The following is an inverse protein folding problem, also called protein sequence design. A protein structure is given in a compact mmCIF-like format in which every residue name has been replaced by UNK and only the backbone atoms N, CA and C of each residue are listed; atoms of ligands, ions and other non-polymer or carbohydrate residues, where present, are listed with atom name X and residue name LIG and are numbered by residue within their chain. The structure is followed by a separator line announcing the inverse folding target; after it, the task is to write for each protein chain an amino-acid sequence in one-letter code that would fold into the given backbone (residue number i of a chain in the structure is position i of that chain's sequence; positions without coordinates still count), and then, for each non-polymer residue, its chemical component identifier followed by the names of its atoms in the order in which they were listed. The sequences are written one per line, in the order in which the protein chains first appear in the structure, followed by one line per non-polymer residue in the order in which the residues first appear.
data_IF_092903676529
#
_entry.id   IF_092903676529
#
_cell.length_a   1.000
_cell.length_b   1.000
_cell.length_c   1.000
_cell.angle_alpha   90.00
_cell.angle_beta   90.00
_cell.angle_gamma   90.00
#
_symmetry.space_group_name_H-M   'P 1'
#
loop_
_entity.id
_entity.type
_entity.pdbx_description
1 polymer ?
#
# COMPACT_ATOMS: atom_id res chain seq x y z
N UNK A 1 -2.82 -7.08 -65.54
CA UNK A 1 -2.12 -6.85 -64.64
C UNK A 1 -2.54 -5.52 -64.46
N UNK A 2 -2.50 -4.39 -63.53
CA UNK A 2 -2.09 -4.60 -62.08
C UNK A 2 -3.98 -4.75 -61.34
N UNK A 3 -4.01 -5.22 -60.51
CA UNK A 3 -3.44 -6.01 -59.42
C UNK A 3 -2.57 -5.10 -58.16
N UNK A 4 -3.88 -4.43 -57.52
CA UNK A 4 -2.75 -4.27 -56.06
C UNK A 4 -3.90 -4.13 -55.31
N UNK A 5 -4.18 -4.88 -54.21
CA UNK A 5 -2.98 -5.09 -52.80
C UNK A 5 -3.59 -4.44 -51.63
N UNK A 6 -4.65 -5.55 -50.92
CA UNK A 6 -5.05 -4.81 -49.65
C UNK A 6 -3.76 -5.55 -48.59
N UNK A 7 -3.13 -4.63 -48.61
CA UNK A 7 -2.09 -4.70 -47.56
C UNK A 7 -2.96 -4.92 -46.08
N UNK A 8 -3.11 -5.95 -45.78
CA UNK A 8 -4.05 -6.27 -44.27
C UNK A 8 -2.57 -5.69 -43.41
N UNK A 9 -2.77 -5.27 -42.59
CA UNK A 9 -1.67 -5.01 -41.70
C UNK A 9 -2.46 -6.11 -40.27
N UNK A 10 -2.00 -7.08 -40.53
CA UNK A 10 -1.87 -7.99 -39.31
C UNK A 10 -0.88 -7.91 -38.35
N UNK A 11 -1.59 -6.49 -37.25
CA UNK A 11 -1.36 -6.43 -35.60
C UNK A 11 -1.79 -8.08 -35.56
N UNK A 12 -0.62 -8.74 -35.48
CA UNK A 12 -0.44 -9.68 -34.35
C UNK A 12 -0.77 -9.21 -32.94
N UNK A 13 -2.13 -9.49 -32.42
CA UNK A 13 -2.07 -9.18 -30.67
C UNK A 13 -2.19 -9.93 -29.88
N UNK A 14 -0.44 -10.55 -29.95
CA UNK A 14 -0.29 -11.49 -28.93
C UNK A 14 -1.01 -10.61 -26.95
N UNK A 15 -2.24 -11.39 -27.19
CA UNK A 15 -2.23 -11.05 -25.92
C UNK A 15 -2.44 -12.51 -24.56
N UNK A 16 -1.24 -12.08 -23.87
CA UNK A 16 -1.02 -12.87 -22.93
C UNK A 16 -2.21 -13.38 -22.10
N UNK A 17 -3.04 -14.48 -22.00
CA UNK A 17 -3.83 -14.26 -20.35
C UNK A 17 -3.22 -13.41 -19.63
N UNK A 18 -4.22 -12.72 -18.77
CA UNK A 18 -4.07 -12.49 -17.81
C UNK A 18 -3.64 -13.36 -16.57
N UNK A 19 -1.94 -13.15 -16.19
CA UNK A 19 -1.76 -14.72 -15.17
C UNK A 19 -2.11 -14.43 -14.66
N UNK A 20 -3.48 -15.94 -14.50
CA UNK A 20 -4.18 -16.25 -13.30
C UNK A 20 -3.04 -17.06 -12.75
N UNK A 21 -2.30 -16.63 -11.78
CA UNK A 21 -1.60 -17.03 -10.57
C UNK A 21 -0.09 -16.39 -10.27
N UNK A 22 0.49 -15.81 -9.97
CA UNK A 22 1.32 -16.12 -8.75
C UNK A 22 1.38 -17.87 -8.73
N UNK A 23 2.83 -18.47 -8.56
CA UNK A 23 2.74 -19.94 -8.57
C UNK A 23 1.94 -20.19 -7.05
N UNK A 24 0.83 -21.43 -7.70
CA UNK A 24 0.73 -22.36 -6.47
C UNK A 24 1.34 -22.30 -5.12
N UNK A 25 0.85 -22.00 -4.20
CA UNK A 25 1.68 -21.20 -2.81
C UNK A 25 2.18 -22.72 -2.18
N UNK A 26 3.82 -22.11 -3.04
CA UNK A 26 4.43 -23.23 -2.61
C UNK A 26 4.67 -23.44 -1.50
N UNK A 27 4.55 -24.73 -1.13
CA UNK A 27 4.22 -25.39 0.17
C UNK A 27 5.13 -24.76 1.11
N UNK A 28 4.64 -23.83 1.86
CA UNK A 28 5.13 -23.30 3.00
C UNK A 28 5.17 -24.56 4.28
N UNK A 29 6.17 -24.91 4.68
CA UNK A 29 6.26 -25.71 5.91
C UNK A 29 5.31 -24.98 6.54
N UNK A 30 4.56 -25.67 7.26
CA UNK A 30 3.44 -24.81 8.36
C UNK A 30 4.47 -24.62 9.31
N UNK A 31 5.06 -22.99 9.16
CA UNK A 31 5.85 -22.65 10.45
C UNK A 31 5.27 -22.60 11.69
N UNK A 32 4.02 -22.45 11.70
CA UNK A 32 2.73 -22.18 12.70
C UNK A 32 3.72 -23.61 14.07
N UNK A 33 4.41 -24.49 13.62
CA UNK A 33 4.85 -25.33 14.22
C UNK A 33 6.10 -25.27 15.17
N UNK A 34 6.49 -24.13 14.91
CA UNK A 34 7.79 -23.52 15.74
C UNK A 34 7.32 -21.76 16.14
N UNK A 35 6.12 -21.66 15.76
CA UNK A 35 5.69 -19.78 16.32
C UNK A 35 4.80 -19.65 17.38
N UNK A 36 5.48 -19.26 18.81
CA UNK A 36 4.46 -18.94 19.68
C UNK A 36 3.31 -18.74 19.53
N UNK A 37 2.38 -18.92 20.06
CA UNK A 37 0.99 -18.55 20.04
C UNK A 37 0.63 -17.22 20.11
N UNK A 38 1.27 -16.40 20.51
CA UNK A 38 1.25 -15.21 20.95
C UNK A 38 0.96 -14.19 19.97
N UNK A 39 -0.37 -13.55 19.64
CA UNK A 39 -0.66 -12.38 19.24
C UNK A 39 0.46 -10.96 19.31
N UNK A 40 0.73 -9.70 18.42
CA UNK A 40 1.42 -8.74 19.08
C UNK A 40 0.40 -8.02 19.77
N UNK A 41 -0.55 -8.31 20.03
CA UNK A 41 -1.62 -7.19 21.10
C UNK A 41 -1.48 -7.97 22.13
N UNK A 42 -1.12 -9.64 22.44
CA UNK A 42 -0.97 -10.24 23.16
C UNK A 42 -0.23 -9.46 24.56
N UNK A 43 1.30 -9.23 23.56
CA UNK A 43 2.39 -8.88 24.18
C UNK A 43 1.91 -6.98 24.02
N UNK A 44 1.68 -6.53 23.42
CA UNK A 44 1.59 -5.43 23.05
C UNK A 44 -0.19 -4.64 23.23
N UNK A 45 -0.51 -4.43 24.29
CA UNK A 45 -1.80 -4.31 23.89
C UNK A 45 -2.46 -3.12 23.09
N UNK A 46 -1.83 -2.04 22.78
CA UNK A 46 -1.96 -0.76 22.60
C UNK A 46 -1.49 -0.62 20.76
N UNK A 47 -1.15 -2.08 20.23
CA UNK A 47 -1.05 -2.17 18.98
C UNK A 47 -2.44 -2.81 18.34
N UNK A 48 -2.83 -1.82 17.09
CA UNK A 48 -4.32 -2.21 16.37
C UNK A 48 -3.77 -3.14 14.92
N UNK A 49 -4.18 -3.53 14.12
CA UNK A 49 -3.92 -4.24 12.64
C UNK A 49 -4.65 -3.42 12.15
N UNK A 50 -4.31 -2.40 11.28
CA UNK A 50 -5.33 -1.82 10.12
C UNK A 50 -5.17 -2.25 8.62
N UNK A 51 -5.91 -1.68 7.77
CA UNK A 51 -5.97 -1.87 6.20
C UNK A 51 -5.41 -0.61 5.65
N UNK A 52 -4.95 -0.87 4.87
CA UNK A 52 -4.55 0.21 3.87
C UNK A 52 -5.83 1.65 3.86
N UNK A 53 -6.92 0.79 3.39
CA UNK A 53 -8.08 1.55 2.79
C UNK A 53 -8.53 2.37 4.18
N UNK A 54 -8.16 1.92 5.58
CA UNK A 54 -8.63 2.65 6.51
C UNK A 54 -7.79 3.73 7.02
N UNK A 55 -7.08 4.15 6.25
CA UNK A 55 -5.89 5.42 6.51
C UNK A 55 -7.32 6.41 6.42
N UNK A 56 -6.51 7.36 7.48
CA UNK A 56 -6.75 8.52 7.54
C UNK A 56 -6.55 9.42 6.97
N UNK A 57 -5.68 9.65 6.02
CA UNK A 57 -4.96 10.29 5.50
C UNK A 57 -5.83 11.84 4.86
N UNK A 58 -6.64 11.61 4.14
CA UNK A 58 -7.68 12.46 3.64
C UNK A 58 -8.54 12.78 4.70
N UNK A 59 -8.49 12.62 5.46
CA UNK A 59 -9.57 13.24 6.79
C UNK A 59 -8.67 14.24 8.38
N UNK A 60 -7.32 13.82 8.12
CA UNK A 60 -5.99 14.13 8.62
C UNK A 60 -6.35 15.92 8.22
N UNK A 61 -6.88 16.68 8.22
CA UNK A 61 -6.75 18.03 7.92
C UNK A 61 -6.21 18.78 9.12
N UNK A 62 -5.02 18.90 9.24
CA UNK A 62 -3.94 19.55 10.23
C UNK A 62 -3.93 20.98 9.38
N UNK A 63 -4.72 22.07 10.65
CA UNK A 63 -4.85 23.09 9.53
C UNK A 63 -3.63 23.95 10.05
N UNK A 64 -3.05 24.53 9.08
CA UNK A 64 -2.13 25.34 9.45
C UNK A 64 -2.45 26.08 8.83
N UNK A 65 -2.90 27.74 10.26
CA UNK A 65 -3.32 28.91 10.16
C UNK A 65 -2.65 29.91 8.99
N UNK A 66 -3.48 30.62 8.83
CA UNK A 66 -3.58 31.35 6.95
C UNK A 66 -2.58 32.75 7.46
N UNK A 67 -2.51 33.21 8.73
CA UNK A 67 -1.71 33.89 9.06
C UNK A 67 -0.77 33.22 9.78
N UNK A 68 0.90 34.45 9.74
CA UNK A 68 1.65 34.29 10.47
C UNK A 68 2.10 35.38 11.48
N UNK A 69 1.60 35.75 12.52
CA UNK A 69 2.33 36.72 13.16
C UNK A 69 3.57 37.58 12.93
N UNK A 70 4.45 36.83 12.12
CA UNK A 70 5.74 37.03 12.16
C UNK A 70 6.04 36.58 10.61
N UNK A 71 6.98 38.02 9.84
CA UNK A 71 6.91 37.61 8.53
C UNK A 71 8.16 36.59 8.47
N UNK A 72 8.10 35.77 7.27
CA UNK A 72 9.24 34.92 7.67
C UNK A 72 10.38 35.72 6.60
N UNK A 73 11.69 35.62 6.48
CA UNK A 73 13.03 36.14 6.15
C UNK A 73 13.46 35.39 5.42
N UNK A 74 13.33 34.84 4.31
CA UNK A 74 14.75 34.26 3.56
C UNK A 74 15.98 35.10 3.91
N UNK A 75 16.82 33.95 4.48
CA UNK A 75 18.39 34.59 4.52
C UNK A 75 18.74 34.88 3.24
N UNK A 76 19.85 35.60 3.11
CA UNK A 76 20.34 36.09 1.91
C UNK A 76 21.35 34.83 1.89
N UNK A 77 21.68 34.75 0.30
CA UNK A 77 22.40 33.71 -0.12
C UNK A 77 21.47 32.18 -0.06
N UNK A 78 20.59 32.04 0.93
CA UNK A 78 20.04 30.95 0.65
C UNK A 78 19.46 30.24 -0.92
N UNK A 79 20.05 29.11 -0.90
CA UNK A 79 19.58 28.38 -2.41
C UNK A 79 19.02 26.73 -2.10
N UNK A 80 18.85 27.04 -0.63
CA UNK A 80 18.01 25.36 -0.34
C UNK A 80 17.02 25.32 0.81
N UNK A 81 15.84 24.95 0.66
CA UNK A 81 14.44 25.25 0.78
C UNK A 81 14.45 24.12 2.26
N UNK A 82 15.25 23.00 2.10
CA UNK A 82 15.25 21.58 2.55
C UNK A 82 14.67 22.00 4.17
N UNK A 83 13.53 21.11 4.68
CA UNK A 83 13.21 21.01 5.90
C UNK A 83 13.99 19.90 6.39
N UNK A 84 14.30 20.23 7.57
CA UNK A 84 15.28 19.35 8.16
C UNK A 84 14.06 17.79 8.47
N UNK A 85 14.52 17.09 8.41
CA UNK A 85 13.95 15.60 8.59
C UNK A 85 15.03 14.58 9.70
N UNK A 86 13.96 13.93 10.31
CA UNK A 86 14.63 12.79 11.54
C UNK A 86 15.75 12.01 11.15
N UNK A 87 16.97 12.00 11.84
CA UNK A 87 18.31 10.61 11.43
C UNK A 87 17.32 9.79 11.52
N UNK A 88 17.99 9.24 9.72
CA UNK A 88 17.37 7.79 9.52
C UNK A 88 16.21 7.39 8.66
N UNK A 89 15.47 8.98 8.75
CA UNK A 89 14.49 9.11 7.92
C UNK A 89 14.75 10.03 6.57
N UNK A 90 13.19 9.46 5.83
CA UNK A 90 13.49 9.73 4.10
C UNK A 90 11.94 10.94 4.09
N UNK A 91 11.90 11.90 3.94
CA UNK A 91 10.59 12.80 3.44
C UNK A 91 10.61 12.23 1.98
N UNK A 92 9.33 12.19 1.53
CA UNK A 92 8.36 12.16 0.29
C UNK A 92 7.24 12.64 0.01
N UNK A 93 7.13 13.12 -0.83
CA UNK A 93 5.95 13.85 -1.46
C UNK A 93 5.07 12.84 -2.13
N UNK A 94 3.39 12.71 -1.89
CA UNK A 94 2.91 12.13 -2.73
C UNK A 94 2.31 12.93 -3.99
N UNK A 95 2.14 12.06 -4.66
CA UNK A 95 1.21 13.18 -6.35
C UNK A 95 0.46 13.90 -5.70
N UNK A 96 -0.38 13.75 -4.65
CA UNK A 96 -1.45 14.60 -4.38
C UNK A 96 -1.06 16.02 -3.67
N UNK A 97 -0.28 16.23 -3.30
CA UNK A 97 1.12 17.22 -2.08
C UNK A 97 0.96 16.35 -1.04
N UNK A 98 0.57 15.59 -0.34
CA UNK A 98 0.41 15.07 1.06
C UNK A 98 2.15 14.58 1.38
N UNK A 99 2.75 14.72 2.38
CA UNK A 99 3.84 14.08 2.88
C UNK A 99 3.91 12.97 3.65
N UNK A 100 5.01 12.11 3.23
CA UNK A 100 4.59 10.63 4.02
C UNK A 100 6.62 10.47 4.58
N UNK A 101 6.81 9.25 5.47
CA UNK A 101 7.90 9.20 5.65
C UNK A 101 8.15 8.00 5.43
N UNK A 102 9.56 7.65 5.28
CA UNK A 102 10.17 6.50 4.94
C UNK A 102 11.67 5.61 5.79
N UNK A 103 11.75 5.30 6.58
CA UNK A 103 13.16 4.67 7.11
C UNK A 103 13.66 3.58 6.39
N UNK A 104 14.53 3.29 5.81
CA UNK A 104 15.01 2.95 4.33
C UNK A 104 15.60 1.25 5.17
N UNK A 105 16.26 1.70 5.98
CA UNK A 105 17.07 0.70 6.72
C UNK A 105 16.66 -0.52 7.59
N UNK A 106 15.03 0.45 7.69
CA UNK A 106 14.17 -0.74 8.81
C UNK A 106 13.01 -0.72 7.59
N UNK A 107 12.58 -0.37 6.64
CA UNK A 107 11.50 -0.31 5.78
C UNK A 107 10.69 -0.12 6.17
N UNK A 108 10.40 1.00 7.12
CA UNK A 108 8.75 1.63 7.64
C UNK A 108 8.41 2.71 7.35
N UNK A 109 7.03 2.39 6.42
CA UNK A 109 6.84 3.69 6.08
C UNK A 109 5.96 4.23 7.20
N UNK A 110 5.56 5.88 7.25
CA UNK A 110 4.36 6.29 7.89
C UNK A 110 4.52 7.53 7.39
N UNK A 111 2.45 7.69 7.73
CA UNK A 111 1.88 8.94 7.33
C UNK A 111 2.00 10.57 8.59
N UNK A 112 2.54 9.46 9.94
CA UNK A 112 2.23 10.07 10.65
C UNK A 112 3.31 11.70 10.56
N UNK A 113 3.13 12.77 11.49
CA UNK A 113 3.82 13.97 11.42
C UNK A 113 5.32 13.79 12.05
N UNK A 114 6.09 12.88 11.61
CA UNK A 114 7.33 12.62 12.50
C UNK A 114 8.06 13.97 12.48
N UNK A 115 7.69 15.18 11.96
CA UNK A 115 8.59 16.51 12.68
C UNK A 115 8.21 16.77 13.93
N UNK A 116 6.97 15.98 14.64
CA UNK A 116 6.97 16.19 16.18
C UNK A 116 7.59 15.61 16.81
N UNK A 117 7.96 15.47 17.48
CA UNK A 117 9.27 14.86 18.05
C UNK A 117 8.36 14.09 19.46
N UNK A 118 7.19 14.40 19.55
CA UNK A 118 6.47 13.05 20.66
C UNK A 118 5.85 12.44 19.17
N UNK A 119 5.49 12.73 18.36
CA UNK A 119 4.91 11.58 17.08
C UNK A 119 6.18 10.38 16.97
N UNK A 120 7.21 11.31 16.64
CA UNK A 120 9.13 10.74 16.51
C UNK A 120 8.73 9.57 17.40
N UNK A 121 8.94 10.08 18.66
CA UNK A 121 9.02 9.31 19.93
C UNK A 121 8.71 7.99 19.78
N UNK A 122 6.98 8.17 19.73
CA UNK A 122 6.07 6.75 19.62
C UNK A 122 6.11 5.94 18.48
N UNK A 123 6.62 6.70 17.10
CA UNK A 123 6.85 5.90 15.98
C UNK A 123 7.84 4.61 16.12
N UNK A 124 9.47 5.39 16.95
CA UNK A 124 10.62 5.04 16.89
C UNK A 124 10.30 4.12 18.35
N UNK A 125 9.52 4.18 19.17
CA UNK A 125 9.48 3.14 20.45
C UNK A 125 7.95 2.34 19.72
N UNK A 126 6.98 2.29 18.96
CA UNK A 126 6.58 1.45 18.40
C UNK A 126 7.06 0.87 17.29
N UNK A 127 8.07 0.44 16.32
CA UNK A 127 9.21 0.34 16.34
C UNK A 127 9.65 -0.55 16.46
N UNK A 128 10.39 -0.06 17.82
CA UNK A 128 10.89 -1.01 18.62
C UNK A 128 10.80 -2.66 19.31
N UNK A 129 8.93 -2.35 19.85
CA UNK A 129 8.30 -3.08 20.04
C UNK A 129 8.16 -4.21 18.60
N UNK A 130 7.78 -3.65 17.80
CA UNK A 130 6.94 -4.91 17.04
C UNK A 130 8.52 -5.06 16.54
N UNK A 131 9.78 -5.22 16.10
CA UNK A 131 10.64 -6.07 15.65
C UNK A 131 10.96 -6.79 16.66
N UNK A 132 11.37 -6.06 18.26
CA UNK A 132 11.44 -7.01 19.25
C UNK A 132 10.56 -8.29 19.50
N UNK A 133 8.97 -7.89 19.60
CA UNK A 133 8.52 -8.95 19.16
C UNK A 133 8.41 -9.72 17.92
N UNK A 134 8.80 -9.98 16.60
CA UNK A 134 9.02 -10.06 15.60
C UNK A 134 10.27 -11.29 15.80
N UNK A 135 11.64 -10.82 16.18
CA UNK A 135 12.44 -11.52 17.13
C UNK A 135 12.07 -12.43 17.98
N UNK A 136 11.82 -12.39 19.25
CA UNK A 136 11.20 -12.83 20.17
C UNK A 136 10.23 -14.12 19.75
N UNK A 137 9.30 -14.04 19.17
CA UNK A 137 8.48 -14.91 18.50
C UNK A 137 9.00 -15.86 17.47
N UNK A 138 10.38 -15.31 16.71
CA UNK A 138 10.81 -16.49 16.48
C UNK A 138 10.18 -15.74 14.73
N UNK A 139 9.62 -14.85 14.12
CA UNK A 139 9.27 -14.14 13.17
C UNK A 139 10.17 -13.48 12.08
N UNK A 140 10.71 -14.52 11.35
CA UNK A 140 11.65 -13.97 10.26
C UNK A 140 10.75 -13.27 8.95
N UNK A 141 10.76 -11.80 8.94
CA UNK A 141 10.46 -11.45 8.36
C UNK A 141 10.96 -11.20 6.67
N UNK A 142 10.96 -11.65 5.57
CA UNK A 142 11.92 -11.07 4.38
C UNK A 142 12.15 -9.76 4.24
N UNK A 143 13.67 -9.72 3.82
CA UNK A 143 14.02 -8.75 3.20
C UNK A 143 13.14 -7.46 2.76
N UNK A 144 12.02 -8.49 1.96
CA UNK A 144 11.66 -7.34 0.77
C UNK A 144 9.96 -6.52 1.63
N UNK A 145 10.44 -6.98 3.12
CA UNK A 145 8.39 -6.89 3.67
C UNK A 145 8.55 -5.14 3.69
N UNK A 146 7.56 -4.83 3.83
CA UNK A 146 7.45 -3.16 4.54
C UNK A 146 6.76 -3.22 5.37
N UNK A 147 6.63 -2.34 6.61
CA UNK A 147 5.61 -2.74 7.64
C UNK A 147 5.52 -0.46 7.29
N UNK A 148 3.81 -0.57 7.87
CA UNK A 148 3.60 0.65 7.71
C UNK A 148 3.29 0.73 9.38
N UNK A 149 3.45 2.19 9.84
CA UNK A 149 2.61 2.41 11.03
C UNK A 149 2.23 3.97 11.30
N UNK A 150 1.63 3.92 12.31
CA UNK A 150 0.72 5.11 12.42
C UNK A 150 0.66 4.93 14.13
N UNK A 151 0.39 6.34 14.37
CA UNK A 151 0.25 6.32 15.67
C UNK A 151 -1.22 7.60 15.72
N UNK A 152 -1.99 7.01 17.03
CA UNK A 152 -2.68 8.18 17.53
C UNK A 152 -2.20 8.64 18.79
N UNK A 153 -1.63 9.60 19.25
CA UNK A 153 -1.29 10.38 20.29
C UNK A 153 -2.22 10.09 21.78
N UNK A 154 -1.98 9.41 22.66
CA UNK A 154 -2.84 9.84 24.00
C UNK A 154 -3.02 11.21 24.32
N UNK A 155 -4.23 11.18 24.24
CA UNK A 155 -5.03 12.20 24.79
C UNK A 155 -4.75 12.86 26.12
N UNK A 156 -3.86 12.24 26.86
CA UNK A 156 -4.34 12.04 28.47
C UNK A 156 -2.89 11.56 28.69
N UNK A 157 -1.96 11.88 29.82
CA UNK A 157 -0.56 11.17 30.11
C UNK A 157 -1.16 9.92 31.19
N UNK A 158 -2.32 9.52 31.15
CA UNK A 158 -3.05 8.61 31.94
C UNK A 158 -2.81 7.64 30.66
N UNK A 159 -3.62 7.61 29.94
CA UNK A 159 -3.54 6.95 28.44
C UNK A 159 -2.24 7.22 27.57
N UNK A 160 -2.47 5.66 27.42
CA UNK A 160 -1.10 5.19 25.98
C UNK A 160 -1.51 5.18 25.03
N UNK A 161 -0.57 6.00 24.14
CA UNK A 161 -0.93 6.13 22.61
C UNK A 161 -1.08 4.82 22.17
N UNK A 162 -1.65 5.02 21.16
CA UNK A 162 -2.20 3.87 19.99
C UNK A 162 -1.62 3.86 18.86
N UNK A 163 -1.17 2.21 18.59
CA UNK A 163 -0.02 2.49 17.39
C UNK A 163 -1.41 1.36 16.47
N UNK A 164 -1.38 1.68 15.16
CA UNK A 164 -1.72 0.89 14.07
C UNK A 164 -0.63 0.62 13.02
N UNK A 165 -0.79 -0.97 12.36
CA UNK A 165 -0.34 -1.10 11.54
C UNK A 165 -0.37 -2.00 10.60
N UNK A 166 0.26 -2.22 9.59
CA UNK A 166 0.42 -3.19 8.72
C UNK A 166 1.75 -4.17 7.79
N UNK A 167 2.00 -5.06 7.59
CA UNK A 167 2.99 -5.57 6.69
C UNK A 167 2.61 -5.80 5.16
N UNK A 168 3.57 -5.38 4.20
CA UNK A 168 3.50 -5.57 2.60
C UNK A 168 4.42 -6.72 2.32
N UNK A 169 4.01 -7.84 1.78
CA UNK A 169 4.81 -8.38 0.92
C UNK A 169 4.62 -8.02 -0.60
N UNK A 170 5.74 -7.42 -1.09
CA UNK A 170 5.66 -7.26 -2.70
C UNK A 170 6.07 -8.40 -3.63
N UNK A 171 6.56 -9.54 -3.13
CA UNK A 171 6.85 -10.70 -3.95
C UNK A 171 5.44 -11.48 -4.20
N UNK A 172 4.82 -11.33 -3.38
CA UNK A 172 3.35 -12.26 -3.26
C UNK A 172 1.86 -11.30 -3.14
N UNK A 173 2.29 -9.35 -3.64
CA UNK A 173 1.24 -8.67 -4.05
C UNK A 173 0.40 -8.79 -2.98
N UNK A 174 0.79 -8.77 -1.60
CA UNK A 174 -0.36 -8.99 -0.40
C UNK A 174 0.06 -8.19 0.68
N UNK A 175 -1.10 -7.85 1.18
CA UNK A 175 -0.36 -7.22 2.85
C UNK A 175 -1.21 -8.48 4.08
N UNK A 176 -0.63 -8.57 5.52
CA UNK A 176 -0.75 -9.13 6.44
C UNK A 176 -0.32 -8.36 7.73
N UNK A 177 -0.65 -9.10 8.78
CA UNK A 177 -0.43 -8.76 9.80
C UNK A 177 0.12 -9.72 11.00
N UNK A 178 0.42 -9.34 12.07
CA UNK A 178 1.13 -10.28 13.15
C UNK A 178 -0.19 -10.78 13.96
N UNK A 179 -1.04 -10.09 14.03
CA UNK A 179 -1.99 -10.18 14.84
C UNK A 179 -3.81 -11.03 14.12
N UNK A 180 -4.51 -12.34 14.30
CA UNK A 180 -5.26 -12.94 13.47
C UNK A 180 -6.80 -11.86 13.62
N UNK A 181 -6.91 -11.78 12.42
CA UNK A 181 -8.41 -10.43 11.76
C UNK A 181 -8.91 -11.73 11.29
N UNK A 182 -10.60 -11.06 12.41
CA UNK A 182 -11.88 -11.78 12.10
C UNK A 182 -12.16 -10.92 10.41
N UNK A 183 -12.99 -11.64 9.38
CA UNK A 183 -13.41 -11.48 8.39
C UNK A 183 -15.22 -11.31 8.73
N UNK A 184 -15.14 -10.06 9.41
CA UNK A 184 -16.42 -9.30 9.82
C UNK A 184 -16.14 -7.57 9.90
N UNK A 185 -17.58 -6.87 10.12
CA UNK A 185 -18.12 -5.49 10.10
C UNK A 185 -16.92 -4.68 10.62
N UNK A 186 -16.17 -5.19 11.72
CA UNK A 186 -15.08 -4.71 12.40
C UNK A 186 -13.78 -4.38 11.70
N UNK A 187 -13.46 -5.35 10.86
CA UNK A 187 -12.35 -4.72 10.04
C UNK A 187 -12.71 -4.93 8.84
N UNK A 188 -13.48 -5.51 8.15
CA UNK A 188 -13.31 -5.21 6.68
C UNK A 188 -15.02 -5.36 6.51
N UNK A 189 -14.65 -3.76 5.75
CA UNK A 189 -16.33 -2.83 5.22
C UNK A 189 -16.93 -3.90 4.21
N UNK A 190 -16.04 -4.31 3.24
CA UNK A 190 -16.59 -5.40 2.45
C UNK A 190 -17.15 -6.30 2.74
N UNK A 191 -17.30 -7.33 3.94
CA UNK A 191 -18.04 -7.94 4.45
C UNK A 191 -19.66 -8.24 4.13
N UNK A 192 -20.08 -6.66 4.02
CA UNK A 192 -21.44 -6.55 4.30
C UNK A 192 -21.82 -6.92 2.30
N UNK A 193 -20.99 -6.91 1.04
CA UNK A 193 -21.54 -6.95 0.52
C UNK A 193 -20.70 -8.63 0.13
N UNK A 194 -19.57 -9.38 0.48
CA UNK A 194 -19.00 -10.93 0.42
C UNK A 194 -19.22 -11.73 1.57
N UNK A 195 -20.38 -12.51 1.66
CA UNK A 195 -20.60 -13.33 3.24
C UNK A 195 -20.29 -14.75 2.45
N UNK A 196 -20.20 -15.34 3.22
CA UNK A 196 -20.07 -16.90 3.21
C UNK A 196 -18.36 -16.90 3.07
N UNK A 197 -17.57 -16.19 3.46
CA UNK A 197 -15.75 -16.58 3.39
C UNK A 197 -15.47 -17.84 4.49
N UNK A 198 -15.02 -18.65 3.72
CA UNK A 198 -14.58 -19.95 4.43
C UNK A 198 -13.62 -20.38 3.78
N UNK A 199 -12.56 -20.02 3.27
CA UNK A 199 -11.26 -20.07 2.73
C UNK A 199 -10.83 -18.92 2.09
N UNK A 200 -9.00 -18.65 2.90
CA UNK A 200 -8.44 -17.36 2.16
C UNK A 200 -8.63 -17.39 0.80
N UNK A 201 -8.57 -18.01 0.16
CA UNK A 201 -8.56 -17.93 -2.08
C UNK A 201 -10.04 -17.07 -2.06
N UNK A 202 -11.18 -16.84 -0.91
CA UNK A 202 -12.19 -16.20 -1.73
C UNK A 202 -12.20 -14.85 -1.61
N UNK A 203 -10.88 -13.71 -0.61
CA UNK A 203 -11.02 -13.19 -0.38
C UNK A 203 -9.36 -12.50 -0.86
N UNK A 204 -8.62 -13.47 -1.72
CA UNK A 204 -7.47 -13.00 -2.41
C UNK A 204 -7.57 -11.66 -2.52
N UNK A 205 -8.59 -11.56 -4.02
CA UNK A 205 -8.43 -10.41 -4.81
C UNK A 205 -8.40 -9.04 -3.85
N UNK A 206 -9.33 -9.32 -2.69
CA UNK A 206 -9.50 -8.23 -1.84
C UNK A 206 -8.37 -7.70 -1.32
N UNK A 207 -7.74 -8.79 -0.36
CA UNK A 207 -5.97 -8.34 -0.08
C UNK A 207 -4.97 -7.90 -1.27
N UNK A 208 -5.21 -8.43 -2.48
CA UNK A 208 -4.50 -7.91 -3.50
C UNK A 208 -4.98 -6.20 -3.52
N UNK A 209 -5.62 -6.04 -3.61
CA UNK A 209 -6.10 -4.76 -3.73
C UNK A 209 -5.86 -3.66 -2.23
N UNK A 210 -6.39 -4.28 -1.59
CA UNK A 210 -5.40 -3.42 -0.17
C UNK A 210 -4.15 -3.59 -0.34
N UNK A 211 -3.29 -4.76 -1.14
CA UNK A 211 -1.57 -4.08 -1.62
C UNK A 211 -1.90 -3.15 -2.56
N UNK A 212 -2.59 -2.73 -4.02
CA UNK A 212 -2.40 -1.74 -4.50
C UNK A 212 -2.73 -0.52 -3.72
N UNK A 213 -3.92 -0.45 -2.66
CA UNK A 213 -4.11 1.05 -2.17
C UNK A 213 -2.64 1.47 -1.29
N UNK A 214 -1.90 0.21 -0.36
CA UNK A 214 -0.73 0.71 -0.31
C UNK A 214 -0.13 1.51 -0.89
N UNK A 215 0.37 0.79 -2.33
CA UNK A 215 1.03 1.71 -3.06
C UNK A 215 0.41 2.80 -4.03
N UNK A 216 -0.39 2.80 -3.54
CA UNK A 216 -0.96 4.18 -3.82
C UNK A 216 -0.81 5.60 -2.89
N UNK A 217 -1.04 4.95 -1.29
CA UNK A 217 -0.77 5.80 -0.58
C UNK A 217 0.70 5.78 -0.12
N UNK A 218 1.90 4.64 -0.53
CA UNK A 218 3.50 5.54 -0.41
C UNK A 218 3.97 5.30 -2.02
N UNK A 219 3.97 6.02 -3.18
CA UNK A 219 4.13 5.30 -4.44
C UNK A 219 5.46 5.01 -4.65
N UNK A 220 6.66 5.31 -4.12
CA UNK A 220 7.96 5.06 -3.86
C UNK A 220 8.24 3.94 -3.10
N UNK A 221 7.33 2.98 -2.86
CA UNK A 221 7.25 2.15 -2.06
C UNK A 221 7.11 0.70 -3.10
N UNK A 222 6.79 0.82 -4.46
CA UNK A 222 6.75 0.36 -5.96
C UNK A 222 7.68 1.06 -6.80
N UNK A 223 8.61 0.02 -7.37
CA UNK A 223 9.03 0.46 -8.32
C UNK A 223 8.44 -0.61 -9.54
N UNK A 224 8.43 0.36 -10.31
CA UNK A 224 7.76 0.25 -11.53
C UNK A 224 8.75 -0.48 -12.85
N UNK A 225 8.08 -1.52 -13.20
CA UNK A 225 8.86 -2.72 -13.93
C UNK A 225 7.98 -2.56 -15.17
N UNK A 226 8.98 -2.63 -16.46
CA UNK A 226 8.64 -3.05 -18.03
C UNK A 226 6.91 -3.88 -17.73
N UNK A 227 7.62 -5.00 -16.93
CA UNK A 227 6.81 -6.16 -16.76
C UNK A 227 5.33 -5.86 -15.82
N UNK A 228 4.89 -4.82 -15.33
CA UNK A 228 4.40 -4.53 -14.22
C UNK A 228 3.20 -3.19 -15.62
N UNK A 229 4.07 -2.49 -16.37
CA UNK A 229 3.35 -1.56 -17.11
C UNK A 229 2.45 -2.57 -17.86
N UNK A 230 3.23 -3.97 -18.55
CA UNK A 230 2.77 -4.95 -19.99
C UNK A 230 1.05 -5.16 -19.05
N UNK A 231 0.96 -6.08 -17.84
CA UNK A 231 0.46 -6.46 -16.76
C UNK A 231 -0.69 -5.57 -16.97
N UNK A 232 -0.87 -4.11 -16.96
CA UNK A 232 -1.42 -3.17 -16.67
C UNK A 232 -2.53 -2.72 -17.85
N UNK A 233 -1.25 -2.54 -19.34
CA UNK A 233 -1.97 -2.27 -20.34
C UNK A 233 -3.03 -3.97 -20.82
N UNK A 234 -2.48 -5.41 -20.17
CA UNK A 234 -3.26 -6.44 -20.86
C UNK A 234 -4.42 -6.51 -19.49
N UNK A 235 -4.52 -5.81 -18.41
CA UNK A 235 -5.67 -5.56 -17.43
C UNK A 235 -6.75 -4.38 -18.70
N UNK A 236 -6.36 -3.19 -18.89
CA UNK A 236 -6.95 -2.50 -19.60
C UNK A 236 -7.43 -2.44 -20.97
N UNK A 237 -6.82 -3.83 -21.83
CA UNK A 237 -7.33 -3.96 -22.82
C UNK A 237 -8.53 -5.31 -22.34
N UNK A 238 -8.40 -5.96 -21.52
CA UNK A 238 -9.39 -7.28 -21.28
C UNK A 238 -10.23 -6.23 -20.60
N UNK A 239 -10.13 -5.11 -19.96
CA UNK A 239 -11.95 -4.39 -19.26
C UNK A 239 -12.04 -3.63 -20.67
N UNK A 240 -11.51 -3.01 -21.63
CA UNK A 240 -12.12 -2.84 -23.22
C UNK A 240 -12.68 -3.62 -23.97
N UNK A 241 -12.22 -4.79 -24.50
CA UNK A 241 -12.63 -6.54 -24.64
C UNK A 241 -14.62 -7.17 -23.76
N UNK A 242 -14.14 -6.83 -22.38
CA UNK A 242 -15.07 -7.51 -21.35
C UNK A 242 -16.33 -6.14 -22.10
N UNK A 243 -16.14 -4.70 -21.93
CA UNK A 243 -17.19 -4.09 -22.07
C UNK A 243 -17.71 -3.93 -23.43
N UNK A 244 -17.47 -4.93 -24.68
CA UNK A 244 -17.86 -5.32 -25.61
C UNK A 244 -18.84 -6.80 -26.03
N UNK A 245 -17.76 -7.45 -25.17
CA UNK A 245 -18.27 -9.58 -25.05
C UNK A 245 -19.45 -9.30 -24.37
N UNK A 246 -19.28 -8.46 -22.85
CA UNK A 246 -20.36 -9.23 -21.41
C UNK A 246 -21.55 -7.64 -21.93
N UNK A 247 -22.51 -8.09 -21.78
CA UNK A 247 -23.95 -7.43 -21.26
C UNK A 247 -23.81 -7.02 -20.23
N UNK A 248 -23.26 -7.18 -19.00
CA UNK A 248 -22.71 -7.10 -17.94
C UNK A 248 -21.33 -7.22 -17.17
N UNK A 249 -20.76 -6.01 -17.74
CA UNK A 249 -19.13 -5.62 -17.51
C UNK A 249 -19.17 -5.75 -15.95
N UNK A 250 -17.82 -5.99 -15.81
CA UNK A 250 -17.16 -6.05 -14.28
C UNK A 250 -15.83 -4.92 -14.11
N UNK A 251 -15.63 -3.89 -15.56
CA UNK A 251 -15.08 -2.87 -15.96
C UNK A 251 -15.73 -1.43 -14.77
N UNK A 252 -14.46 -1.04 -13.80
CA UNK A 252 -15.28 -0.25 -12.97
C UNK A 252 -15.26 1.17 -13.75
N UNK A 253 -14.65 1.64 -15.04
CA UNK A 253 -14.50 2.73 -16.14
C UNK A 253 -14.97 2.59 -17.45
N UNK A 254 -15.66 3.57 -17.71
CA UNK A 254 -16.15 3.47 -19.47
C UNK A 254 -15.19 3.11 -20.56
N UNK A 255 -15.22 3.03 -21.41
CA UNK A 255 -14.71 2.35 -22.75
C UNK A 255 -13.87 3.77 -22.88
N UNK A 256 -14.07 4.90 -22.99
CA UNK A 256 -13.63 6.00 -23.17
C UNK A 256 -12.46 6.21 -22.11
N UNK A 257 -12.47 6.23 -20.89
CA UNK A 257 -11.27 6.32 -19.83
C UNK A 257 -10.64 5.26 -19.71
N UNK A 258 -10.42 3.84 -20.12
CA UNK A 258 -10.13 2.86 -20.28
C UNK A 258 -9.46 3.11 -21.38
N UNK A 259 -9.55 3.44 -22.63
CA UNK A 259 -8.90 3.87 -24.12
C UNK A 259 -7.15 5.01 -23.70
N UNK A 260 -8.10 6.35 -23.06
CA UNK A 260 -7.54 7.29 -22.46
C UNK A 260 -6.41 6.53 -21.00
N UNK A 261 -6.34 5.91 -19.88
CA UNK A 261 -5.35 5.03 -19.67
C UNK A 261 -4.77 4.03 -20.23
N UNK A 262 -4.82 3.39 -21.16
CA UNK A 262 -4.18 2.73 -21.90
C UNK A 262 -3.17 3.59 -22.71
N UNK A 263 -3.51 4.40 -23.38
CA UNK A 263 -2.73 5.45 -23.90
C UNK A 263 -1.36 5.99 -22.91
N UNK A 264 -2.25 6.46 -21.74
CA UNK A 264 -1.00 7.15 -20.78
C UNK A 264 0.12 5.72 -20.63
N UNK A 265 -0.63 4.23 -20.63
CA UNK A 265 -0.07 3.12 -19.79
C UNK A 265 1.28 3.11 -21.12
N UNK A 266 1.14 3.25 -22.72
CA UNK A 266 2.14 3.12 -23.39
C UNK A 266 3.24 3.90 -23.41
N UNK A 267 3.23 4.93 -22.61
CA UNK A 267 3.96 6.13 -22.90
C UNK A 267 4.99 5.69 -21.47
N UNK A 268 5.15 4.64 -20.52
CA UNK A 268 6.16 4.28 -19.59
C UNK A 268 7.18 3.36 -19.89
N UNK A 269 7.27 3.36 -21.71
CA UNK A 269 8.21 2.56 -22.66
C UNK A 269 9.54 3.77 -22.71
#
# INVERSE_FOLDING_TARGET
APQGGEQGYDIAITTSPIQEGVPEAGNWLDTRSSVTKYELHDVHPHFYPMLPETSTRYDATGTISRESPDTYKIPHSTRRFEEEQPEGWKRSTHPEGARYFFHPDKKVYTDANILDADVLSEIETAMTKIFGFCTDAGFMLPSSTNLVLDVELAESPDNDSIYKYYLVDHEYRSIFWLDDLAFDEEFFSICYEVKGVSSSSHIRHHIEQQYWYHCHLFPTSLTLTPDLVDELRDILMHWISDSFTSATSTAPYTVGELRDMLSLAKNFR
#
